data_IF_031445384829
#
_entry.id   IF_031445384829
#
_cell.length_a   1.000
_cell.length_b   1.000
_cell.length_c   1.000
_cell.angle_alpha   90.00
_cell.angle_beta   90.00
_cell.angle_gamma   90.00
#
_symmetry.space_group_name_H-M   'P 1'
#
loop_
_entity.id
_entity.type
_entity.pdbx_description
1 polymer ?
#
# COMPACT_ATOMS: atom_id res chain seq x y z
N UNK A 1 -16.99 -20.72 34.93
CA UNK A 1 -15.92 -21.91 35.26
C UNK A 1 -16.03 -23.05 34.38
N UNK A 2 -15.07 -23.65 33.91
CA UNK A 2 -13.33 -23.60 34.06
C UNK A 2 -12.77 -22.85 32.36
N UNK A 3 -12.21 -22.15 32.53
CA UNK A 3 -10.57 -21.95 32.36
C UNK A 3 -9.90 -23.16 31.80
N UNK A 4 -9.07 -22.16 30.66
CA UNK A 4 -7.53 -22.85 30.36
C UNK A 4 -7.01 -20.99 29.58
N UNK A 5 -6.39 -20.58 30.38
CA UNK A 5 -5.38 -19.43 30.62
C UNK A 5 -4.07 -19.96 29.70
N UNK A 6 -3.69 -19.80 28.56
CA UNK A 6 -2.65 -19.97 27.93
C UNK A 6 -1.75 -18.75 28.31
N UNK A 7 -1.70 -18.22 29.11
CA UNK A 7 -0.03 -17.12 29.06
C UNK A 7 1.08 -17.63 28.76
N UNK A 8 1.14 -17.44 27.19
CA UNK A 8 2.73 -17.21 26.45
C UNK A 8 3.50 -16.08 27.22
N UNK A 9 4.16 -16.48 28.25
CA UNK A 9 5.11 -16.01 28.71
C UNK A 9 6.13 -15.45 28.04
N UNK A 10 6.66 -14.57 27.15
CA UNK A 10 7.71 -13.60 26.82
C UNK A 10 8.29 -13.40 27.63
N UNK A 11 9.14 -14.38 27.52
CA UNK A 11 10.96 -14.08 28.58
C UNK A 11 11.72 -13.61 27.53
N UNK A 12 11.86 -12.28 27.86
CA UNK A 12 12.95 -11.78 27.28
C UNK A 12 14.25 -12.15 28.11
N UNK A 13 15.36 -12.55 27.66
CA UNK A 13 16.43 -13.36 28.11
C UNK A 13 16.91 -12.08 28.85
N UNK A 14 16.41 -11.21 30.32
CA UNK A 14 17.22 -10.26 30.91
C UNK A 14 18.20 -10.87 31.64
N UNK A 15 19.83 -10.18 31.23
CA UNK A 15 20.87 -10.16 32.37
C UNK A 15 20.78 -8.87 33.04
N UNK A 16 20.52 -9.21 34.52
CA UNK A 16 20.69 -8.33 35.80
C UNK A 16 20.61 -6.97 35.47
N UNK A 17 19.61 -6.41 36.38
CA UNK A 17 20.23 -5.52 37.83
C UNK A 17 18.70 -4.90 37.94
N UNK A 18 18.50 -5.59 39.56
CA UNK A 18 17.32 -5.00 40.16
C UNK A 18 17.49 -3.29 40.37
N UNK A 19 16.05 -2.97 40.06
CA UNK A 19 15.94 -1.76 40.65
C UNK A 19 13.82 -1.50 40.31
N UNK A 20 13.29 -1.34 41.49
CA UNK A 20 11.93 -0.91 41.37
C UNK A 20 11.47 0.12 41.00
N UNK A 21 10.23 0.16 40.53
CA UNK A 21 9.51 1.06 40.29
C UNK A 21 9.71 1.82 38.96
N UNK A 22 8.83 1.86 37.70
CA UNK A 22 8.22 2.10 36.52
C UNK A 22 7.40 1.55 35.96
N UNK A 23 5.56 1.44 36.34
CA UNK A 23 5.15 0.22 35.92
C UNK A 23 4.10 0.72 34.90
N UNK A 24 4.34 1.06 34.07
CA UNK A 24 4.08 0.64 32.58
C UNK A 24 4.86 0.08 31.56
N UNK A 25 4.86 -0.94 31.41
CA UNK A 25 5.05 -1.95 31.05
C UNK A 25 5.99 -1.79 29.05
N UNK A 26 7.06 -1.94 29.29
CA UNK A 26 7.25 -1.99 27.62
C UNK A 26 6.73 -2.76 26.61
N UNK A 27 6.57 -4.10 27.49
CA UNK A 27 5.68 -5.30 26.77
C UNK A 27 4.20 -4.46 26.20
N UNK A 28 4.26 -3.50 26.97
CA UNK A 28 2.80 -3.29 26.32
C UNK A 28 2.68 -1.82 25.23
N UNK A 29 3.94 -1.40 24.92
CA UNK A 29 4.17 -0.42 24.01
C UNK A 29 4.73 -1.63 22.77
N UNK A 30 5.14 -2.65 22.94
CA UNK A 30 5.48 -3.09 22.07
C UNK A 30 4.63 -3.60 20.97
N UNK A 31 3.89 -3.93 21.66
CA UNK A 31 2.74 -5.01 21.54
C UNK A 31 1.67 -4.01 20.99
N UNK A 32 1.21 -2.68 21.15
CA UNK A 32 0.69 -1.71 20.67
C UNK A 32 1.38 -1.43 19.46
N UNK A 33 2.71 -0.87 19.22
CA UNK A 33 3.38 -0.63 18.09
C UNK A 33 2.89 -1.99 17.22
N UNK A 34 3.16 -3.04 17.30
CA UNK A 34 3.02 -4.35 16.98
C UNK A 34 1.59 -4.58 16.07
N UNK A 35 0.80 -4.16 17.02
CA UNK A 35 -0.89 -3.79 16.38
C UNK A 35 -0.84 -2.77 15.13
N UNK A 36 -0.30 -1.82 15.61
CA UNK A 36 -0.30 -0.42 14.51
C UNK A 36 0.46 -0.68 12.87
N UNK A 37 1.86 -1.53 13.69
CA UNK A 37 2.07 -2.45 12.52
C UNK A 37 1.25 -3.10 11.74
N UNK A 38 0.85 -3.94 11.79
CA UNK A 38 -0.06 -4.68 11.03
C UNK A 38 -1.42 -3.93 10.40
N UNK A 39 -2.06 -2.77 11.14
CA UNK A 39 -2.78 -1.94 10.38
C UNK A 39 -2.00 -1.07 9.33
N UNK A 40 -1.08 -0.63 9.42
CA UNK A 40 -0.14 -0.25 8.46
C UNK A 40 -0.02 -1.18 7.47
N UNK A 41 0.67 -2.13 7.43
CA UNK A 41 0.44 -3.07 6.39
C UNK A 41 -0.59 -3.22 5.62
N UNK A 42 -1.82 -3.75 6.28
CA UNK A 42 -2.64 -3.99 5.44
C UNK A 42 -2.74 -2.98 5.02
N UNK A 43 -2.70 -1.63 5.52
CA UNK A 43 -3.69 -0.20 4.51
C UNK A 43 -2.61 0.22 3.15
N UNK A 44 -1.46 -0.17 3.45
CA UNK A 44 -0.25 -0.18 2.58
C UNK A 44 -0.44 -1.14 1.28
N UNK A 45 -1.34 -2.42 2.02
CA UNK A 45 -1.61 -3.71 0.56
C UNK A 45 -2.90 -2.92 -0.06
N UNK A 46 -3.88 -2.71 0.80
CA UNK A 46 -5.47 -2.25 -0.21
C UNK A 46 -4.60 -0.99 -1.01
N UNK A 47 -3.43 -0.30 -0.31
CA UNK A 47 -3.49 1.26 -1.35
C UNK A 47 -2.62 0.43 -3.15
N UNK A 48 -2.29 -0.18 -2.70
CA UNK A 48 -1.21 -0.99 -3.98
C UNK A 48 -2.00 -2.02 -4.75
N UNK A 49 -3.14 -2.42 -4.03
CA UNK A 49 -3.98 -3.35 -4.74
C UNK A 49 -5.16 -2.21 -5.37
N UNK A 50 -5.64 -1.32 -5.04
CA UNK A 50 -6.47 0.11 -5.56
C UNK A 50 -5.92 0.71 -6.97
N UNK A 51 -4.47 0.82 -6.34
CA UNK A 51 -3.08 1.20 -7.76
C UNK A 51 -3.47 0.50 -8.67
N UNK A 52 -3.18 -0.84 -8.62
CA UNK A 52 -3.05 -1.54 -9.52
C UNK A 52 -4.44 -1.53 -10.69
N UNK A 53 -5.65 -1.65 -9.62
CA UNK A 53 -6.80 -1.71 -10.36
C UNK A 53 -7.15 -0.20 -11.18
N UNK A 54 -6.63 0.71 -10.68
CA UNK A 54 -6.94 2.20 -11.07
C UNK A 54 -5.87 2.03 -12.63
N UNK A 55 -4.79 1.27 -12.54
CA UNK A 55 -3.88 1.38 -13.76
C UNK A 55 -4.30 0.52 -14.79
N UNK A 56 -4.89 -0.20 -13.97
CA UNK A 56 -5.53 -1.57 -15.46
C UNK A 56 -6.90 -1.06 -15.97
N UNK A 57 -8.10 -0.39 -14.71
CA UNK A 57 -9.19 -0.01 -15.47
C UNK A 57 -9.14 1.19 -16.33
N UNK A 58 -8.25 1.66 -15.59
CA UNK A 58 -8.81 3.46 -15.59
C UNK A 58 -7.49 4.13 -16.53
N UNK A 59 -6.05 3.64 -16.05
CA UNK A 59 -5.03 4.26 -17.21
C UNK A 59 -4.94 4.77 -18.75
N UNK A 60 -3.81 5.26 -18.95
CA UNK A 60 -3.83 5.96 -19.99
C UNK A 60 -4.17 4.96 -21.08
N UNK A 61 -3.78 3.41 -21.06
CA UNK A 61 -3.90 2.39 -21.88
C UNK A 61 -5.60 2.14 -22.37
N UNK A 62 -6.10 2.70 -20.99
CA UNK A 62 -7.56 1.98 -21.06
C UNK A 62 -8.38 2.95 -21.95
N UNK A 63 -8.08 4.08 -21.56
CA UNK A 63 -8.62 5.10 -22.71
C UNK A 63 -8.44 4.95 -24.40
N UNK A 64 -7.50 4.76 -24.80
CA UNK A 64 -7.19 3.98 -26.17
C UNK A 64 -7.85 2.88 -25.76
N UNK A 65 -7.69 1.77 -25.67
CA UNK A 65 -8.26 0.97 -25.46
C UNK A 65 -10.33 1.29 -25.66
N UNK A 66 -10.61 2.05 -24.93
CA UNK A 66 -12.16 2.38 -24.76
C UNK A 66 -12.41 2.92 -26.23
N UNK A 67 -11.45 3.74 -26.97
CA UNK A 67 -11.81 4.46 -28.08
C UNK A 67 -11.47 3.18 -29.55
N UNK A 68 -10.69 2.07 -29.06
CA UNK A 68 -10.69 1.14 -30.21
C UNK A 68 -11.81 0.49 -30.05
N UNK A 69 -12.69 0.26 -29.05
CA UNK A 69 -13.59 -0.67 -28.93
C UNK A 69 -15.02 0.18 -29.29
N UNK A 70 -15.23 2.13 -29.23
CA UNK A 70 -16.09 2.37 -29.90
C UNK A 70 -15.66 2.44 -31.15
N UNK A 71 -14.22 2.08 -31.62
CA UNK A 71 -14.53 2.44 -33.55
C UNK A 71 -15.20 0.61 -33.87
N UNK A 72 -14.72 -0.30 -33.02
CA UNK A 72 -15.21 -1.83 -33.28
C UNK A 72 -16.65 -1.40 -33.01
N UNK A 73 -17.16 -0.95 -32.49
CA UNK A 73 -18.97 -0.73 -32.05
C UNK A 73 -19.64 -0.04 -33.08
N UNK A 74 -18.98 1.08 -34.09
CA UNK A 74 -19.68 1.95 -34.82
C UNK A 74 -19.59 0.70 -36.57
N UNK A 75 -18.58 -0.13 -36.39
CA UNK A 75 -18.06 -0.95 -37.22
C UNK A 75 -19.50 -2.29 -37.42
N UNK A 76 -19.39 -2.63 -36.09
CA UNK A 76 -21.07 -3.95 -36.04
C UNK A 76 -22.11 -3.13 -36.67
N UNK A 77 -21.94 -2.16 -35.74
CA UNK A 77 -23.50 -1.11 -36.06
C UNK A 77 -23.75 -1.28 -37.59
N UNK A 78 -22.48 -0.77 -38.15
CA UNK A 78 -22.66 -0.60 -39.84
C UNK A 78 -22.81 -1.96 -40.51
N UNK A 79 -22.32 -2.61 -39.94
CA UNK A 79 -22.60 -4.44 -40.45
C UNK A 79 -23.90 -4.85 -40.41
N UNK A 80 -24.21 -4.38 -39.35
CA UNK A 80 -25.80 -5.35 -38.95
C UNK A 80 -26.95 -4.09 -39.58
N UNK A 81 -27.30 -2.78 -39.68
CA UNK A 81 -27.59 -2.46 -40.80
C UNK A 81 -27.70 -2.48 -42.26
N UNK A 82 -26.48 -2.95 -42.74
CA UNK A 82 -26.31 -3.25 -44.10
C UNK A 82 -26.58 -4.27 -44.38
N UNK A 83 -27.31 -5.38 -43.57
CA UNK A 83 -27.34 -6.69 -43.10
C UNK A 83 -28.98 -6.78 -43.15
N UNK A 84 -29.32 -5.83 -42.15
CA UNK A 84 -30.81 -5.37 -42.04
C UNK A 84 -31.62 -4.94 -42.93
N UNK A 85 -30.55 -3.80 -43.85
CA UNK A 85 -31.10 -3.44 -44.83
C UNK A 85 -31.66 -4.71 -46.17
N UNK A 86 -30.70 -5.33 -46.29
CA UNK A 86 -30.70 -6.72 -47.31
C UNK A 86 -31.17 -7.46 -47.07
N UNK A 87 -31.59 -8.12 -46.06
CA UNK A 87 -32.73 -9.29 -45.16
C UNK A 87 -34.21 -8.84 -45.46
N UNK A 88 -33.98 -6.97 -44.91
CA UNK A 88 -36.15 -6.57 -45.11
C UNK A 88 -35.82 -5.43 -46.28
N UNK A 89 -35.21 -5.66 -46.93
CA UNK A 89 -35.33 -3.95 -48.02
C UNK A 89 -35.70 -2.98 -47.58
N UNK A 90 -35.25 -2.81 -46.36
CA UNK A 90 -35.78 -1.25 -45.41
C UNK A 90 -34.63 -0.48 -46.15
N UNK A 91 -35.16 0.46 -47.21
CA UNK A 91 -34.29 1.65 -47.64
C UNK A 91 -34.16 3.19 -46.44
N UNK A 92 -33.94 2.90 -45.75
CA UNK A 92 -33.62 4.05 -44.71
C UNK A 92 -33.06 5.23 -45.06
N UNK A 93 -33.39 6.27 -44.91
CA UNK A 93 -32.77 7.59 -45.17
C UNK A 93 -31.82 8.17 -44.65
N UNK A 94 -31.02 8.82 -45.50
CA UNK A 94 -29.79 9.33 -45.09
C UNK A 94 -30.07 10.11 -43.60
N UNK A 95 -31.19 10.81 -42.97
CA UNK A 95 -31.61 10.93 -41.60
C UNK A 95 -31.71 9.56 -40.64
N UNK A 96 -32.42 8.61 -40.78
CA UNK A 96 -32.13 7.98 -39.94
C UNK A 96 -31.28 7.29 -39.67
N UNK A 97 -29.77 6.90 -40.50
CA UNK A 97 -28.64 6.96 -40.53
C UNK A 97 -28.05 7.61 -39.60
N UNK A 98 -28.13 8.70 -39.83
CA UNK A 98 -27.52 10.34 -38.50
C UNK A 98 -28.02 10.30 -37.74
N UNK A 99 -29.27 10.03 -37.41
CA UNK A 99 -30.04 10.05 -35.74
C UNK A 99 -29.29 8.56 -35.02
N UNK A 100 -29.58 7.35 -35.93
CA UNK A 100 -28.96 6.74 -35.22
C UNK A 100 -27.47 6.46 -34.85
N UNK A 101 -26.29 7.19 -35.55
CA UNK A 101 -24.99 7.04 -35.53
C UNK A 101 -24.84 8.66 -34.09
N UNK A 102 -25.80 9.68 -34.21
CA UNK A 102 -25.59 10.31 -33.07
C UNK A 102 -26.20 9.61 -31.82
N UNK A 103 -27.42 8.92 -31.58
CA UNK A 103 -27.63 7.99 -30.55
C UNK A 103 -26.86 7.11 -29.87
N UNK A 104 -25.75 6.64 -31.00
CA UNK A 104 -24.83 5.28 -30.74
C UNK A 104 -23.85 6.12 -30.02
N UNK A 105 -23.54 7.41 -30.48
CA UNK A 105 -22.46 8.00 -30.03
C UNK A 105 -23.07 8.99 -28.39
N UNK A 106 -23.85 9.52 -28.46
CA UNK A 106 -24.36 9.41 -26.56
C UNK A 106 -24.86 8.52 -26.03
N UNK A 107 -24.69 7.43 -26.54
CA UNK A 107 -24.99 5.87 -25.71
C UNK A 107 -23.31 5.63 -24.72
N UNK A 108 -22.35 5.80 -26.24
CA UNK A 108 -20.76 6.08 -25.58
C UNK A 108 -20.39 7.02 -24.58
N UNK A 109 -20.96 8.05 -24.65
CA UNK A 109 -20.87 9.43 -23.80
C UNK A 109 -21.16 9.14 -22.65
N UNK A 110 -22.02 8.32 -22.66
CA UNK A 110 -22.87 8.14 -21.29
C UNK A 110 -22.03 7.02 -20.31
N UNK A 111 -21.64 5.85 -21.38
CA UNK A 111 -20.89 5.33 -20.50
C UNK A 111 -19.92 5.88 -20.20
N UNK A 112 -18.86 6.27 -20.94
CA UNK A 112 -17.56 7.12 -20.65
C UNK A 112 -17.80 7.91 -19.75
N UNK A 113 -18.69 9.08 -19.03
CA UNK A 113 -19.01 9.90 -18.23
C UNK A 113 -19.33 8.49 -16.84
N UNK A 114 -19.76 7.78 -17.18
CA UNK A 114 -20.04 6.54 -16.12
C UNK A 114 -18.85 6.17 -15.33
N UNK A 115 -18.35 5.74 -16.52
CA UNK A 115 -16.49 5.16 -16.40
C UNK A 115 -15.57 6.11 -15.42
N UNK A 116 -15.89 7.20 -16.04
CA UNK A 116 -15.23 8.66 -15.07
C UNK A 116 -15.43 8.83 -14.14
N UNK A 117 -16.54 8.61 -13.67
CA UNK A 117 -17.12 9.01 -12.29
C UNK A 117 -16.61 7.50 -11.40
N UNK A 118 -16.08 6.24 -12.37
CA UNK A 118 -16.01 5.04 -10.90
C UNK A 118 -14.36 5.43 -10.85
N UNK A 119 -13.76 5.96 -12.15
CA UNK A 119 -12.46 6.03 -11.53
C UNK A 119 -12.33 7.21 -10.82
N UNK A 120 -12.87 8.49 -10.47
CA UNK A 120 -13.19 9.40 -9.49
C UNK A 120 -13.34 8.41 -8.27
N UNK A 121 -14.37 7.83 -8.03
CA UNK A 121 -14.57 7.39 -6.90
C UNK A 121 -13.48 6.32 -6.51
N UNK A 122 -12.58 5.63 -7.18
CA UNK A 122 -11.59 4.82 -7.25
C UNK A 122 -10.45 5.55 -6.80
N UNK A 123 -10.21 6.79 -7.08
CA UNK A 123 -8.94 8.05 -7.13
C UNK A 123 -9.63 8.24 -5.30
N UNK A 124 -10.69 8.64 -4.83
CA UNK A 124 -11.00 8.82 -3.37
C UNK A 124 -10.85 8.00 -2.74
N UNK A 125 -11.22 6.71 -3.09
CA UNK A 125 -10.58 5.83 -2.13
C UNK A 125 -9.07 5.58 -1.87
N UNK A 126 -8.16 5.87 -2.82
CA UNK A 126 -6.53 5.69 -2.83
C UNK A 126 -5.90 6.62 -2.00
N UNK A 127 -6.98 7.78 -2.16
CA UNK A 127 -6.57 9.62 -1.39
C UNK A 127 -6.86 9.22 0.12
N UNK A 128 -8.19 7.86 0.31
CA UNK A 128 -8.25 8.05 2.03
C UNK A 128 -7.68 6.61 2.64
N UNK A 129 -7.13 5.90 1.72
CA UNK A 129 -6.10 4.51 2.03
C UNK A 129 -4.58 5.54 1.90
N UNK A 130 -4.72 6.32 1.52
CA UNK A 130 -2.79 6.64 1.75
C UNK A 130 -2.93 7.74 3.42
N UNK A 131 -3.95 8.43 3.21
CA UNK A 131 -4.16 9.02 4.70
C UNK A 131 -4.29 8.47 5.36
N UNK A 132 -5.01 7.17 5.58
CA UNK A 132 -5.01 6.27 6.79
C UNK A 132 -3.56 5.48 6.80
N UNK A 133 -2.67 5.31 6.21
CA UNK A 133 -1.77 4.28 5.72
C UNK A 133 -0.68 5.94 6.67
N UNK A 134 -0.45 7.25 6.19
CA UNK A 134 -0.09 8.39 6.98
C UNK A 134 -0.19 8.40 8.04
N UNK A 135 -1.42 8.37 8.47
CA UNK A 135 -2.08 8.38 9.92
C UNK A 135 -1.25 7.41 10.94
N UNK A 136 -1.57 6.42 10.16
CA UNK A 136 -1.35 4.88 11.09
C UNK A 136 0.66 4.82 11.23
N UNK A 137 1.22 5.54 10.12
CA UNK A 137 2.64 5.50 10.08
C UNK A 137 2.77 6.53 11.53
N UNK A 138 2.43 7.71 11.50
CA UNK A 138 2.85 8.51 12.61
C UNK A 138 2.30 7.92 13.71
N UNK A 139 1.24 7.99 14.03
CA UNK A 139 1.00 6.86 15.60
C UNK A 139 2.30 5.93 16.10
N UNK A 140 2.44 4.88 14.42
CA UNK A 140 3.60 3.73 14.92
C UNK A 140 5.03 4.60 15.26
N UNK A 141 5.18 5.97 14.65
CA UNK A 141 6.26 7.12 14.90
C UNK A 141 6.16 6.95 16.31
N UNK A 142 5.43 7.73 16.99
CA UNK A 142 4.88 8.66 18.31
C UNK A 142 5.36 7.16 19.17
N UNK A 143 5.04 6.21 18.76
CA UNK A 143 5.18 5.32 19.44
C UNK A 143 6.72 4.60 19.72
N UNK A 144 7.37 4.11 18.69
CA UNK A 144 8.83 4.57 17.98
C UNK A 144 9.31 5.18 18.98
N UNK A 145 9.58 6.38 19.09
CA UNK A 145 10.38 7.50 19.92
C UNK A 145 9.77 6.85 21.67
N UNK A 146 8.66 6.49 21.63
CA UNK A 146 8.93 6.20 23.26
C UNK A 146 9.52 4.69 23.82
N UNK A 147 9.72 3.66 22.65
CA UNK A 147 10.26 2.27 22.89
C UNK A 147 11.48 2.39 21.64
N UNK A 148 10.74 2.21 21.04
CA UNK A 148 12.36 1.29 19.72
C UNK A 148 13.37 2.32 19.65
N UNK A 149 13.26 3.99 19.17
CA UNK A 149 14.40 4.82 19.21
C UNK A 149 15.27 4.42 20.31
N UNK A 150 14.87 4.81 21.51
CA UNK A 150 16.12 4.72 22.83
C UNK A 150 16.29 3.22 23.05
N UNK A 151 16.02 2.12 22.45
CA UNK A 151 16.95 1.18 22.43
C UNK A 151 18.00 0.90 21.48
N UNK A 152 17.27 1.22 20.20
CA UNK A 152 17.97 1.12 19.04
C UNK A 152 19.63 1.55 18.92
N UNK A 153 19.51 3.29 19.40
CA UNK A 153 20.25 4.23 20.19
C UNK A 153 21.27 3.75 21.49
N UNK A 154 20.91 2.72 22.27
CA UNK A 154 21.30 2.36 23.44
C UNK A 154 22.41 1.14 22.91
N UNK A 155 21.71 0.34 21.62
CA UNK A 155 22.13 -1.14 21.28
C UNK A 155 22.83 -0.43 19.71
N UNK A 156 23.18 0.44 19.76
CA UNK A 156 24.18 1.16 18.49
C UNK A 156 25.69 1.04 18.86
N UNK A 157 26.35 0.02 17.99
CA UNK A 157 26.41 -0.16 16.43
C UNK A 157 24.92 -1.26 16.01
N UNK A 158 23.95 -1.32 15.82
CA UNK A 158 23.03 -2.42 15.44
C UNK A 158 22.36 -2.25 13.92
N UNK A 159 22.64 -3.82 13.41
CA UNK A 159 22.06 -4.05 12.27
C UNK A 159 20.56 -4.44 11.92
N UNK A 160 19.96 -4.13 10.93
CA UNK A 160 18.60 -4.08 10.32
C UNK A 160 18.24 -5.44 11.19
N UNK A 161 19.09 -6.59 10.76
CA UNK A 161 18.89 -8.08 11.48
C UNK A 161 18.71 -8.09 12.96
N UNK A 162 19.82 -7.87 12.94
CA UNK A 162 20.21 -8.02 14.75
C UNK A 162 18.79 -7.41 15.47
N UNK A 163 18.46 -6.00 14.84
CA UNK A 163 17.29 -5.36 15.43
C UNK A 163 16.20 -5.97 15.28
N UNK A 164 15.91 -6.68 13.96
CA UNK A 164 14.79 -7.81 14.05
C UNK A 164 14.89 -9.05 14.61
N UNK A 165 16.05 -9.45 15.09
CA UNK A 165 16.22 -11.01 16.10
C UNK A 165 16.04 -10.05 17.13
N UNK A 166 16.50 -9.14 17.91
CA UNK A 166 16.38 -8.65 19.47
C UNK A 166 14.60 -8.40 19.19
N UNK A 167 14.00 -8.21 18.65
CA UNK A 167 12.47 -8.22 18.70
C UNK A 167 12.08 -9.30 17.92
N UNK A 168 12.26 -10.52 18.41
CA UNK A 168 11.80 -12.27 18.12
C UNK A 168 11.26 -12.36 16.87
N UNK A 169 11.62 -11.36 15.44
CA UNK A 169 11.42 -11.31 14.76
C UNK A 169 9.77 -11.29 13.90
N UNK A 170 9.55 -10.73 15.47
CA UNK A 170 7.84 -10.19 14.97
C UNK A 170 7.98 -8.81 14.14
N UNK A 171 8.45 -8.25 14.01
CA UNK A 171 8.44 -6.88 12.95
C UNK A 171 9.03 -7.27 11.82
N UNK A 172 8.15 -6.71 10.79
CA UNK A 172 8.71 -7.06 9.39
C UNK A 172 9.71 -5.81 9.07
N UNK A 173 11.17 -6.37 8.95
CA UNK A 173 12.13 -5.55 8.70
C UNK A 173 12.02 -3.92 7.55
N UNK A 174 11.26 -3.97 6.87
CA UNK A 174 10.58 -2.98 5.93
C UNK A 174 10.14 -1.93 7.42
N UNK A 175 9.23 -2.23 7.84
CA UNK A 175 8.34 -1.38 9.29
C UNK A 175 9.57 -0.54 9.68
N UNK A 176 10.54 -1.75 10.64
CA UNK A 176 11.29 -1.27 11.17
C UNK A 176 12.60 0.01 10.16
N UNK A 177 13.02 -0.48 9.19
CA UNK A 177 13.76 0.19 8.07
C UNK A 177 12.95 1.36 8.23
N UNK A 178 11.87 1.84 7.50
CA UNK A 178 10.80 2.57 7.45
C UNK A 178 10.50 3.96 9.03
N UNK A 179 10.59 3.15 10.10
CA UNK A 179 10.52 3.62 11.03
C UNK A 179 12.31 4.20 11.70
N UNK A 180 12.87 3.90 11.32
CA UNK A 180 14.22 4.44 11.16
C UNK A 180 14.94 5.57 10.41
N UNK A 181 14.43 5.30 9.41
CA UNK A 181 14.69 6.54 8.45
C UNK A 181 14.36 7.81 8.75
N UNK A 182 13.27 8.06 9.47
CA UNK A 182 12.86 9.49 10.35
C UNK A 182 14.36 9.91 11.75
N UNK A 183 14.76 8.77 12.02
CA UNK A 183 15.86 8.75 12.85
C UNK A 183 16.69 9.71 12.63
N UNK A 184 16.97 9.16 11.02
CA UNK A 184 18.44 8.94 10.05
C UNK A 184 18.03 10.42 9.24
N UNK A 185 17.13 11.13 8.68
CA UNK A 185 16.66 12.04 8.29
C UNK A 185 16.49 13.72 9.53
N UNK A 186 16.38 12.73 10.73
CA UNK A 186 16.98 13.38 11.86
C UNK A 186 18.28 14.06 12.44
N UNK A 187 18.81 13.15 11.81
CA UNK A 187 20.57 13.60 11.84
C UNK A 187 20.91 12.82 13.28
N UNK A 188 20.40 12.14 13.70
CA UNK A 188 20.15 11.06 15.36
C UNK A 188 20.75 9.62 15.06
N UNK A 189 20.46 9.11 13.93
CA UNK A 189 21.16 8.14 13.26
C UNK A 189 22.10 8.20 12.10
N UNK A 190 22.92 7.40 11.61
CA UNK A 190 23.89 7.45 10.52
C UNK A 190 23.75 6.29 10.44
N UNK A 191 23.53 5.53 8.97
CA UNK A 191 23.48 4.25 8.05
C UNK A 191 24.52 4.58 7.24
N UNK A 192 25.43 3.41 7.63
CA UNK A 192 26.72 3.32 6.90
C UNK A 192 26.26 2.83 5.72
N UNK A 193 25.44 2.12 4.94
CA UNK A 193 25.75 1.72 3.26
C UNK A 193 24.14 2.01 3.45
N UNK A 194 24.33 1.94 2.00
CA UNK A 194 22.56 3.09 1.41
C UNK A 194 23.01 2.41 -0.57
N UNK A 195 22.05 1.66 -0.57
CA UNK A 195 21.05 1.93 -1.74
C UNK A 195 19.73 1.08 -1.81
N UNK A 196 18.71 0.98 -1.55
CA UNK A 196 17.98 0.23 -1.85
C UNK A 196 16.35 1.00 -1.40
N UNK A 197 16.03 1.71 -2.92
CA UNK A 197 14.17 2.09 -2.86
C UNK A 197 13.36 1.17 -2.29
N UNK A 198 13.49 1.11 -0.73
CA UNK A 198 12.57 0.00 0.10
C UNK A 198 10.83 1.03 -0.24
N UNK A 199 11.03 2.23 -0.26
CA UNK A 199 9.76 2.86 -0.54
C UNK A 199 9.37 2.52 -1.97
N UNK A 200 9.94 1.94 -3.04
CA UNK A 200 8.82 1.83 -4.39
C UNK A 200 8.80 0.81 -3.91
N UNK A 201 9.10 0.00 -3.59
CA UNK A 201 9.00 -1.53 -3.70
C UNK A 201 7.46 -2.33 -3.18
N UNK A 202 6.68 -3.16 -3.64
CA UNK A 202 5.23 -3.83 -2.85
C UNK A 202 5.84 -4.09 -1.31
N UNK A 203 4.94 -4.09 -0.14
CA UNK A 203 5.92 -4.31 1.15
C UNK A 203 6.24 -6.28 0.88
N UNK A 204 5.59 -6.96 -0.26
CA UNK A 204 6.01 -8.49 -0.23
C UNK A 204 7.19 -8.96 -0.72
N UNK A 205 8.03 -7.40 -1.23
CA UNK A 205 9.15 -7.88 -2.09
C UNK A 205 9.80 -6.79 -1.60
N UNK A 206 9.62 -6.04 -1.04
CA UNK A 206 10.55 -5.10 -0.09
C UNK A 206 11.19 -5.75 1.13
N UNK A 207 10.28 -6.41 1.89
CA UNK A 207 10.76 -7.31 2.91
C UNK A 207 12.10 -8.49 2.38
N UNK A 208 11.82 -9.13 1.63
CA UNK A 208 12.47 -10.27 1.13
C UNK A 208 13.46 -9.74 0.38
N UNK A 209 13.77 -8.51 -0.11
CA UNK A 209 14.90 -7.84 -0.57
C UNK A 209 15.83 -7.38 0.65
N UNK A 210 14.79 -6.98 2.02
CA UNK A 210 15.68 -6.13 2.73
C UNK A 210 16.57 -7.43 3.42
N UNK A 211 15.75 -8.67 3.73
CA UNK A 211 16.36 -9.83 4.29
C UNK A 211 17.83 -9.91 4.00
N UNK A 212 17.88 -10.23 2.69
CA UNK A 212 19.13 -10.42 2.23
C UNK A 212 19.67 -9.47 2.40
N UNK A 213 19.95 -8.25 2.67
CA UNK A 213 20.92 -7.02 3.03
C UNK A 213 20.48 -6.42 4.29
N UNK A 214 19.84 -7.34 5.12
CA UNK A 214 19.68 -6.88 6.63
C UNK A 214 21.11 -6.69 7.40
N UNK A 215 22.30 -7.66 7.26
CA UNK A 215 23.40 -7.82 8.07
C UNK A 215 24.08 -6.29 8.11
N UNK A 216 24.17 -6.00 6.37
CA UNK A 216 25.09 -5.06 5.69
C UNK A 216 24.41 -3.46 6.48
N UNK A 217 23.36 -3.56 6.24
CA UNK A 217 22.65 -2.55 7.21
C UNK A 217 23.12 -2.31 8.62
N UNK A 218 23.78 -0.60 8.66
CA UNK A 218 24.37 -0.72 10.06
C UNK A 218 23.60 0.52 10.58
N UNK A 219 23.20 0.73 11.55
CA UNK A 219 22.21 1.71 12.18
C UNK A 219 23.37 2.26 13.51
N UNK A 220 23.96 3.65 13.33
CA UNK A 220 25.06 4.57 14.53
C UNK A 220 24.43 5.47 15.23
N UNK A 221 24.18 5.45 16.22
CA UNK A 221 23.90 6.27 17.11
C UNK A 221 24.85 7.76 16.82
N UNK A 222 24.62 9.25 16.63
CA UNK A 222 25.10 10.93 16.94
C UNK A 222 24.79 10.86 18.04
N UNK A 223 24.46 10.19 19.19
CA UNK A 223 23.71 10.86 20.83
C UNK A 223 24.79 10.53 21.05
#
# INVERSE_FOLDING_TARGET
MPSALNHNNFIAKNINNDIPDAGVHPINIYALLKEREACWWQARRQLIEHQEKKIFWYGENSLIMWLLWQLVGYVVVAMALMLLNNMLNLSLSLWQYIALFILQTLFFVGILAVKGRLANKLQDEIDNDELMREETFNEMIILAEDSLYPDVHAKSPISLRQLGDYLNGEFHLSSLHCLLQKEIKAGRLIMEQQLLEVGVLPPELADVELIEHADNIIYKSTL
#
